data_IF_847968160665
#
_entry.id   IF_847968160665
#
_cell.length_a   1.000
_cell.length_b   1.000
_cell.length_c   1.000
_cell.angle_alpha   90.00
_cell.angle_beta   90.00
_cell.angle_gamma   90.00
#
_symmetry.space_group_name_H-M   'P 1'
#
loop_
_entity.id
_entity.type
_entity.pdbx_description
1 polymer ?
#
# COMPACT_ATOMS: atom_id res chain seq x y z
N UNK A 1 23.71 -49.57 -5.05
CA UNK A 1 23.10 -50.05 -6.60
C UNK A 1 22.03 -49.37 -6.62
N UNK A 2 21.04 -48.69 -6.07
CA UNK A 2 20.18 -48.18 -5.69
C UNK A 2 19.18 -46.97 -6.45
N UNK A 3 19.99 -46.24 -7.30
CA UNK A 3 19.90 -45.00 -7.96
C UNK A 3 19.33 -45.41 -9.71
N UNK A 4 20.14 -46.69 -9.97
CA UNK A 4 19.59 -47.16 -11.26
C UNK A 4 18.12 -47.80 -11.88
N UNK A 5 17.27 -48.30 -10.40
CA UNK A 5 15.96 -48.94 -10.90
C UNK A 5 15.12 -48.23 -11.12
N UNK A 6 14.40 -48.58 -12.38
CA UNK A 6 13.02 -48.12 -13.09
C UNK A 6 12.05 -47.38 -12.51
N UNK A 7 12.04 -47.24 -11.44
CA UNK A 7 11.07 -46.67 -10.65
C UNK A 7 11.75 -45.40 -10.29
N UNK A 8 12.80 -45.51 -9.79
CA UNK A 8 13.78 -44.12 -9.90
C UNK A 8 13.88 -43.29 -11.06
N UNK A 9 14.27 -43.72 -11.80
CA UNK A 9 14.49 -43.67 -13.64
C UNK A 9 13.44 -42.54 -14.42
N UNK A 10 12.12 -43.27 -14.21
CA UNK A 10 10.49 -42.56 -14.53
C UNK A 10 10.00 -41.66 -13.36
N UNK A 11 10.84 -42.05 -12.12
CA UNK A 11 10.52 -40.94 -10.93
C UNK A 11 10.98 -39.51 -11.66
N UNK A 12 12.40 -39.42 -12.08
CA UNK A 12 13.23 -38.41 -11.99
C UNK A 12 12.29 -37.86 -13.74
N UNK A 13 12.43 -38.60 -14.43
CA UNK A 13 11.94 -38.27 -15.82
C UNK A 13 10.44 -37.40 -15.66
N UNK A 14 9.50 -37.89 -14.91
CA UNK A 14 8.56 -36.68 -14.22
C UNK A 14 8.31 -35.34 -13.60
N UNK A 15 9.39 -35.35 -12.74
CA UNK A 15 10.33 -34.30 -12.29
C UNK A 15 10.98 -33.41 -12.74
N UNK A 16 11.77 -33.86 -13.71
CA UNK A 16 12.00 -32.75 -15.10
C UNK A 16 11.32 -31.67 -15.82
N UNK A 17 9.77 -32.28 -16.22
CA UNK A 17 9.25 -31.78 -17.22
C UNK A 17 7.97 -30.40 -15.83
N UNK A 18 8.61 -31.08 -14.07
CA UNK A 18 8.12 -30.21 -13.38
C UNK A 18 8.69 -28.66 -13.24
N UNK A 19 7.98 -27.55 -13.11
CA UNK A 19 8.46 -26.43 -12.41
C UNK A 19 8.09 -26.36 -11.52
N UNK A 20 9.68 -26.14 -10.97
CA UNK A 20 9.05 -25.48 -9.17
C UNK A 20 8.78 -24.94 -9.00
N UNK A 21 7.92 -25.49 -7.27
CA UNK A 21 6.98 -24.23 -7.02
C UNK A 21 7.24 -22.76 -5.95
N UNK A 22 8.64 -23.11 -6.04
CA UNK A 22 9.84 -21.77 -5.85
C UNK A 22 9.55 -20.77 -6.93
N UNK A 23 9.52 -21.30 -8.55
CA UNK A 23 9.23 -20.85 -9.56
C UNK A 23 8.44 -19.28 -9.92
N UNK A 24 7.39 -19.89 -8.86
CA UNK A 24 5.94 -19.33 -8.74
C UNK A 24 5.76 -18.93 -7.61
N UNK A 25 6.67 -18.93 -6.48
CA UNK A 25 6.76 -17.77 -5.42
C UNK A 25 7.99 -17.02 -5.73
N UNK A 26 7.64 -15.49 -5.46
CA UNK A 26 9.31 -14.64 -5.66
C UNK A 26 9.37 -14.53 -3.97
N UNK A 27 10.76 -14.40 -3.95
CA UNK A 27 11.34 -14.28 -2.50
C UNK A 27 10.61 -12.56 -2.14
N UNK A 28 9.72 -12.64 -1.14
CA UNK A 28 9.42 -11.42 -0.03
C UNK A 28 10.62 -10.38 -0.39
N UNK A 29 11.94 -10.58 0.32
CA UNK A 29 12.90 -9.16 -0.01
C UNK A 29 13.09 -8.62 -0.97
N UNK A 30 12.77 -9.26 -1.89
CA UNK A 30 13.44 -8.89 -2.92
C UNK A 30 12.77 -7.53 -3.93
N UNK A 31 11.90 -7.03 -3.22
CA UNK A 31 11.01 -5.51 -3.62
C UNK A 31 10.39 -4.56 -2.58
N UNK A 32 11.44 -5.40 -1.52
CA UNK A 32 11.10 -4.48 -0.25
C UNK A 32 11.04 -2.28 -0.45
N UNK A 33 12.35 -2.36 -1.05
CA UNK A 33 12.69 -0.87 -1.31
C UNK A 33 11.56 -0.14 -2.68
N UNK A 34 10.94 -1.14 -3.46
CA UNK A 34 10.45 -0.66 -4.29
C UNK A 34 9.07 -0.20 -3.60
N UNK A 35 8.81 -1.06 -2.48
CA UNK A 35 7.20 -1.08 -2.20
C UNK A 35 7.58 0.09 -1.17
N UNK A 36 8.52 0.87 -0.35
CA UNK A 36 8.52 1.71 -0.12
C UNK A 36 8.85 3.27 -0.11
N UNK A 37 9.31 2.91 -1.41
CA UNK A 37 9.28 4.04 -2.45
C UNK A 37 7.73 4.45 -3.00
N UNK A 38 7.32 3.09 -3.05
CA UNK A 38 5.54 3.35 -3.38
C UNK A 38 4.69 4.18 -2.34
N UNK A 39 5.32 3.55 -1.20
CA UNK A 39 4.34 3.98 -0.07
C UNK A 39 4.75 5.79 0.20
N UNK A 40 5.80 5.75 -0.33
CA UNK A 40 6.02 7.11 0.12
C UNK A 40 5.69 8.53 -0.86
N UNK A 41 5.29 7.98 -2.30
CA UNK A 41 4.71 8.57 -3.30
C UNK A 41 3.22 8.80 -2.83
N UNK A 42 2.77 7.21 -2.22
CA UNK A 42 1.68 7.49 -2.11
C UNK A 42 0.81 8.52 -0.96
N UNK A 43 1.73 9.20 -0.13
CA UNK A 43 2.11 9.61 1.23
C UNK A 43 1.71 11.14 0.75
N UNK A 44 2.76 11.32 -0.10
CA UNK A 44 3.36 12.53 -0.97
C UNK A 44 1.57 12.67 -1.78
N UNK A 45 0.67 11.97 -2.14
CA UNK A 45 -0.74 12.22 -3.12
C UNK A 45 -1.35 12.57 -1.85
N UNK A 46 -1.65 11.77 -0.75
CA UNK A 46 -2.49 11.69 0.36
C UNK A 46 -2.25 13.18 0.80
N UNK A 47 -1.06 13.59 1.60
CA UNK A 47 -0.96 14.78 2.14
C UNK A 47 -0.97 16.34 1.29
N UNK A 48 -0.91 16.01 0.13
CA UNK A 48 -0.87 17.48 -1.11
C UNK A 48 -2.70 17.44 -1.30
N UNK A 49 -3.60 16.55 -1.42
CA UNK A 49 -4.46 15.88 -2.09
C UNK A 49 -4.53 15.97 -3.60
N UNK A 50 -3.66 15.42 -3.74
CA UNK A 50 -3.01 14.96 -5.66
C UNK A 50 -3.93 14.03 -5.72
N UNK A 51 -4.69 14.24 -6.97
CA UNK A 51 -5.65 12.99 -7.66
C UNK A 51 -4.87 11.94 -8.09
N UNK A 52 -5.47 11.26 -7.18
CA UNK A 52 -5.21 9.25 -7.56
C UNK A 52 -5.08 9.30 -9.23
N UNK A 53 -5.66 9.83 -10.29
CA UNK A 53 -5.37 9.73 -11.61
C UNK A 53 -3.80 10.08 -11.68
N UNK A 54 -3.32 10.82 -11.09
CA UNK A 54 -2.01 11.36 -11.26
C UNK A 54 -0.72 10.30 -11.28
N UNK A 55 -1.33 8.79 -10.54
CA UNK A 55 -0.42 8.35 -10.63
C UNK A 55 0.23 6.73 -11.75
N UNK A 56 -1.36 6.97 -12.75
CA UNK A 56 -1.15 6.72 -13.97
C UNK A 56 -0.32 7.23 -14.57
N UNK A 57 0.53 8.27 -14.68
CA UNK A 57 1.10 8.94 -15.51
C UNK A 57 2.61 9.20 -14.65
N UNK A 58 2.69 9.10 -13.58
CA UNK A 58 3.36 9.18 -12.35
C UNK A 58 4.99 8.22 -12.41
N UNK A 59 3.91 7.18 -12.49
CA UNK A 59 5.15 5.65 -12.91
C UNK A 59 5.90 5.83 -14.23
N UNK A 60 5.40 6.52 -15.03
CA UNK A 60 6.13 6.75 -16.38
C UNK A 60 7.28 7.75 -16.21
N UNK A 61 6.72 8.88 -15.26
CA UNK A 61 7.65 10.04 -15.49
C UNK A 61 9.16 9.44 -14.32
N UNK A 62 8.71 8.97 -13.29
CA UNK A 62 9.58 8.61 -11.98
C UNK A 62 10.70 7.72 -13.00
N UNK A 63 10.37 6.61 -13.88
CA UNK A 63 11.47 5.75 -15.07
C UNK A 63 11.84 6.84 -15.45
N UNK A 64 11.48 7.90 -16.29
CA UNK A 64 12.54 8.57 -17.17
C UNK A 64 13.48 9.59 -16.40
N UNK A 65 12.76 10.22 -15.09
CA UNK A 65 13.74 10.93 -14.31
C UNK A 65 15.09 10.09 -13.65
N UNK A 66 14.43 8.94 -13.19
CA UNK A 66 15.46 8.28 -12.59
C UNK A 66 15.62 7.11 -13.39
N UNK A 67 16.39 6.90 -14.48
CA UNK A 67 16.78 5.94 -15.73
C UNK A 67 17.93 5.28 -15.38
N UNK A 68 18.91 5.57 -14.16
CA UNK A 68 19.70 4.58 -13.77
C UNK A 68 19.31 3.72 -12.62
N UNK A 69 18.00 4.22 -11.71
CA UNK A 69 17.65 3.82 -10.55
C UNK A 69 16.53 2.21 -10.88
N UNK A 70 17.63 1.14 -10.26
CA UNK A 70 16.93 -0.29 -10.50
C UNK A 70 15.41 -0.03 -9.76
N UNK A 71 15.38 0.39 -8.70
CA UNK A 71 14.11 0.45 -8.18
C UNK A 71 12.68 1.53 -8.89
N UNK A 72 13.48 2.78 -9.61
CA UNK A 72 12.52 3.33 -10.71
C UNK A 72 12.13 2.61 -11.24
N UNK A 73 13.00 1.94 -12.08
CA UNK A 73 12.39 0.53 -13.73
C UNK A 73 11.75 0.41 -12.59
N UNK A 74 11.37 -0.54 -11.56
CA UNK A 74 10.63 -1.44 -11.00
C UNK A 74 9.27 -1.12 -10.21
N UNK A 75 9.23 0.47 -10.36
CA UNK A 75 8.14 1.31 -9.94
C UNK A 75 6.89 1.20 -10.74
N UNK A 76 6.09 1.02 -10.11
CA UNK A 76 4.59 0.04 -11.07
C UNK A 76 3.33 0.46 -9.68
N UNK A 77 3.23 1.63 -9.30
CA UNK A 77 2.35 1.96 -8.73
C UNK A 77 1.41 3.36 -9.76
N UNK A 78 0.64 2.13 -10.44
CA UNK A 78 -0.86 3.05 -10.75
C UNK A 78 -2.11 3.02 -10.31
N UNK A 79 -2.89 3.63 -10.33
CA UNK A 79 -4.47 3.71 -9.88
C UNK A 79 -4.99 2.63 -8.28
N UNK A 80 -4.62 1.36 -9.05
CA UNK A 80 -5.21 0.10 -8.20
C UNK A 80 -4.34 0.31 -6.87
N UNK A 81 -3.09 0.25 -7.66
CA UNK A 81 -2.07 -0.31 -6.39
C UNK A 81 -2.11 1.27 -5.59
N UNK A 82 -1.82 2.48 -6.20
CA UNK A 82 -2.35 3.76 -5.13
C UNK A 82 -3.36 3.49 -4.07
N UNK A 83 -4.47 3.46 -4.59
CA UNK A 83 -6.17 2.80 -4.14
C UNK A 83 -5.74 1.78 -3.10
N UNK A 84 -5.06 0.55 -3.12
CA UNK A 84 -4.78 -0.15 -2.41
C UNK A 84 -3.61 -0.13 -1.03
N UNK A 85 -3.08 0.91 -1.33
CA UNK A 85 -1.59 1.29 -0.29
C UNK A 85 -2.63 2.47 0.62
N UNK A 86 -2.93 3.25 -0.34
CA UNK A 86 -3.93 4.17 0.57
C UNK A 86 -5.08 3.48 1.69
N UNK A 87 -5.45 2.55 1.23
CA UNK A 87 -6.36 1.99 1.91
C UNK A 87 -5.99 1.07 3.24
N UNK A 88 -4.93 0.56 2.83
CA UNK A 88 -4.14 0.31 3.73
C UNK A 88 -3.58 0.95 4.84
N UNK A 89 -2.99 1.84 4.39
CA UNK A 89 -2.57 3.32 5.57
C UNK A 89 -3.60 3.91 5.91
N UNK A 90 -5.18 3.78 5.32
CA UNK A 90 -5.80 4.17 6.48
C UNK A 90 -6.60 3.45 7.11
N UNK A 91 -6.44 1.94 7.34
CA UNK A 91 -6.50 0.99 8.44
C UNK A 91 -5.99 1.22 9.79
N UNK A 92 -4.40 1.43 9.56
CA UNK A 92 -3.88 1.69 10.76
C UNK A 92 -4.43 3.41 11.57
N UNK A 93 -4.70 4.08 10.34
CA UNK A 93 -5.25 5.37 11.26
C UNK A 93 -6.71 5.19 11.73
N UNK A 94 -7.64 4.65 11.28
CA UNK A 94 -8.82 4.18 11.56
C UNK A 94 -9.05 3.33 12.72
N UNK A 95 -8.11 2.29 13.22
CA UNK A 95 -7.75 2.10 14.33
C UNK A 95 -7.21 2.37 15.34
N UNK A 96 -5.88 3.29 14.92
CA UNK A 96 -5.60 4.06 16.21
C UNK A 96 -6.74 5.36 16.76
N UNK A 97 -7.29 5.73 15.07
CA UNK A 97 -8.27 6.49 16.28
C UNK A 97 -9.56 5.90 17.23
N UNK A 98 -9.69 4.84 16.46
CA UNK A 98 -10.76 4.09 16.87
C UNK A 98 -10.33 4.03 18.81
N UNK A 99 -9.24 3.48 18.88
CA UNK A 99 -8.30 3.32 20.01
C UNK A 99 -8.30 4.89 21.10
N UNK A 100 -7.99 5.72 20.84
CA UNK A 100 -8.16 6.98 21.07
C UNK A 100 -9.59 7.57 21.42
N UNK A 101 -10.59 6.83 20.81
CA UNK A 101 -11.81 7.68 20.84
C UNK A 101 -12.22 6.74 22.03
N UNK A 102 -11.63 5.75 22.30
CA UNK A 102 -12.48 4.64 23.39
C UNK A 102 -11.88 5.05 24.75
N UNK A 103 -10.81 5.97 24.86
CA UNK A 103 -10.02 6.28 26.44
C UNK A 103 -10.36 7.49 26.71
N UNK A 104 -10.19 8.43 25.51
CA UNK A 104 -9.81 9.88 25.80
C UNK A 104 -10.66 10.16 25.46
N UNK A 105 -11.31 11.68 26.14
CA UNK A 105 -12.53 12.79 26.09
C UNK A 105 -12.22 13.40 24.46
N UNK A 106 -13.17 13.53 23.73
CA UNK A 106 -12.87 13.89 22.23
C UNK A 106 -13.99 14.90 21.96
N UNK A 107 -14.22 15.73 20.82
CA UNK A 107 -15.43 16.56 20.81
C UNK A 107 -15.43 15.90 19.00
N UNK A 108 -16.98 16.04 18.91
CA UNK A 108 -17.54 16.05 17.16
C UNK A 108 -17.93 17.46 17.13
N UNK A 109 -17.46 17.91 15.58
CA UNK A 109 -18.22 19.02 14.83
C UNK A 109 -18.93 18.87 13.74
N UNK A 110 -19.65 18.87 13.28
CA UNK A 110 -20.61 18.93 12.05
C UNK A 110 -20.63 20.00 10.82
N UNK A 111 -20.36 20.15 10.08
CA UNK A 111 -20.59 21.36 8.82
C UNK A 111 -21.62 20.59 7.98
N UNK A 112 -22.49 21.34 7.69
CA UNK A 112 -23.66 21.79 6.38
C UNK A 112 -23.13 22.30 5.24
N UNK A 113 -22.97 21.16 4.59
CA UNK A 113 -22.04 21.54 2.85
C UNK A 113 -22.85 21.24 1.92
N UNK A 114 -23.78 22.15 1.33
CA UNK A 114 -24.82 21.97 0.10
C UNK A 114 -24.17 22.54 -1.15
N UNK A 115 -24.44 21.76 -2.32
CA UNK A 115 -24.38 21.83 -3.57
C UNK A 115 -25.43 21.40 -4.37
N UNK A 116 -25.69 22.39 -5.13
CA UNK A 116 -26.79 21.82 -6.54
C UNK A 116 -27.33 20.19 -6.61
N UNK A 117 -25.92 19.33 -6.66
CA UNK A 117 -26.16 17.86 -6.72
C UNK A 117 -26.07 17.18 -5.61
N UNK A 118 -25.36 17.45 -4.50
CA UNK A 118 -25.24 16.90 -3.09
C UNK A 118 -25.31 17.77 -2.40
N UNK A 119 -25.50 17.17 -0.87
CA UNK A 119 -25.67 17.42 0.54
C UNK A 119 -24.01 16.56 0.95
N UNK A 120 -22.90 17.42 1.54
CA UNK A 120 -21.94 16.62 2.45
C UNK A 120 -22.27 16.64 3.63
N UNK A 121 -22.01 16.14 4.56
CA UNK A 121 -22.04 16.31 6.10
C UNK A 121 -20.68 16.22 6.64
N UNK A 122 -19.63 16.74 6.92
CA UNK A 122 -18.03 16.48 7.45
C UNK A 122 -18.35 15.92 8.34
N UNK A 123 -17.76 15.13 9.48
CA UNK A 123 -18.09 15.22 10.56
C UNK A 123 -15.93 15.10 11.15
N UNK A 124 -15.72 15.97 12.14
CA UNK A 124 -14.68 16.37 12.53
C UNK A 124 -14.38 16.12 13.89
N UNK A 125 -13.55 15.24 13.96
CA UNK A 125 -13.37 14.92 15.44
C UNK A 125 -11.87 15.20 16.36
N UNK A 126 -11.83 15.79 17.39
CA UNK A 126 -11.24 16.79 17.87
C UNK A 126 -10.53 15.64 19.07
N UNK A 127 -9.68 15.28 19.47
CA UNK A 127 -9.10 14.65 20.49
C UNK A 127 -7.65 14.84 20.85
N UNK A 128 -7.55 13.94 22.13
CA UNK A 128 -5.94 14.85 22.88
C UNK A 128 -5.02 13.08 22.23
N UNK A 129 -4.04 13.40 21.77
CA UNK A 129 -2.57 12.91 21.38
C UNK A 129 -1.99 12.76 22.37
N UNK A 130 -1.64 12.14 23.28
CA UNK A 130 -1.49 11.98 24.45
C UNK A 130 0.37 11.60 24.45
N UNK A 131 0.61 10.75 22.75
CA UNK A 131 2.03 10.84 22.55
C UNK A 131 2.71 11.75 22.14
N UNK A 132 2.30 12.68 21.42
CA UNK A 132 2.79 14.17 21.06
C UNK A 132 2.46 15.30 22.02
N UNK A 133 1.12 14.92 22.80
CA UNK A 133 0.96 15.83 24.31
C UNK A 133 0.66 17.32 23.11
N UNK A 134 -0.33 16.84 22.24
CA UNK A 134 -0.98 17.92 21.86
C UNK A 134 -2.75 17.56 21.35
N UNK A 135 -3.28 18.51 20.60
CA UNK A 135 -4.85 18.25 20.51
C UNK A 135 -4.81 18.33 18.90
N UNK A 136 -5.31 17.18 18.85
CA UNK A 136 -5.41 17.32 16.87
C UNK A 136 -6.88 17.06 16.77
N UNK A 137 -6.78 17.43 15.09
CA UNK A 137 -8.42 17.76 15.10
C UNK A 137 -7.74 16.41 13.08
N UNK A 138 -9.19 15.20 13.03
CA UNK A 138 -9.15 14.57 12.23
C UNK A 138 -10.37 14.84 11.52
#
# INVERSE_FOLDING_TARGET
MHVKTSKHVKFNECIQGVVKFETFVKPIASDIAVTESECLVVNFLIEHNVPVSVADHLSELVMKICSDSSIAKKFKCKRTKTTHIMHEMSRDIISNLGNALKTEPFSISTDGSESKSRQLYPILVRYPDLEHKKVVTK
#
